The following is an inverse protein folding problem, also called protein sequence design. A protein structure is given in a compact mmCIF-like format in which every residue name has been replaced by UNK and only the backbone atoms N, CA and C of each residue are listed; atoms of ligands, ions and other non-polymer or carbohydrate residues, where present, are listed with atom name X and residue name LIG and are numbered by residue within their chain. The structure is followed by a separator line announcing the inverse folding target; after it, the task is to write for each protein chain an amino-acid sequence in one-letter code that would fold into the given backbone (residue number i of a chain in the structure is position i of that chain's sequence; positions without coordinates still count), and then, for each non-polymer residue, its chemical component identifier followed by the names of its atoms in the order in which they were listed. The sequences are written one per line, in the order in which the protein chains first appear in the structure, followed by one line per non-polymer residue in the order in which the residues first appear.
data_IF_641814843880
#
_entry.id   IF_641814843880
#
_cell.length_a   1.000
_cell.length_b   1.000
_cell.length_c   1.000
_cell.angle_alpha   90.00
_cell.angle_beta   90.00
_cell.angle_gamma   90.00
#
_symmetry.space_group_name_H-M   'P 1'
#
loop_
_entity.id
_entity.type
_entity.pdbx_description
1 polymer ?
#
# COMPACT_ATOMS: atom_id res chain seq x y z
N UNK A 1 54.57 32.74 -36.06
CA UNK A 1 53.90 31.61 -34.31
C UNK A 1 52.69 31.89 -34.31
N UNK A 2 51.87 30.76 -34.21
CA UNK A 2 50.32 30.31 -34.24
C UNK A 2 50.46 29.70 -32.52
N UNK A 3 50.08 31.00 -31.76
CA UNK A 3 49.39 30.15 -30.43
C UNK A 3 48.30 29.44 -30.43
N UNK A 4 48.10 28.42 -30.14
CA UNK A 4 46.90 27.26 -30.37
C UNK A 4 46.43 27.35 -29.17
N UNK A 5 44.98 28.21 -28.91
CA UNK A 5 44.75 28.14 -28.01
C UNK A 5 43.26 26.28 -27.90
N UNK A 6 43.73 26.19 -26.90
CA UNK A 6 43.08 24.86 -26.24
C UNK A 6 42.19 25.40 -25.30
N UNK A 7 40.92 25.20 -25.78
CA UNK A 7 39.37 25.44 -25.17
C UNK A 7 38.76 23.72 -24.18
N UNK A 8 39.76 23.82 -22.99
CA UNK A 8 38.70 22.93 -22.14
C UNK A 8 37.26 23.18 -21.94
N UNK A 9 36.43 21.99 -22.60
CA UNK A 9 35.41 22.17 -22.43
C UNK A 9 34.85 21.62 -20.95
N UNK A 10 34.86 22.06 -19.87
CA UNK A 10 34.36 20.94 -18.59
C UNK A 10 32.60 20.44 -19.01
N UNK A 11 32.42 19.11 -19.29
CA UNK A 11 31.05 18.81 -19.26
C UNK A 11 30.74 18.56 -18.09
N UNK A 12 30.13 19.29 -17.30
CA UNK A 12 29.25 19.46 -15.75
C UNK A 12 28.58 18.01 -15.77
N UNK A 13 28.91 17.07 -15.66
CA UNK A 13 27.34 15.26 -16.17
C UNK A 13 27.12 15.77 -14.47
N UNK A 14 25.58 16.65 -15.13
CA UNK A 14 24.69 16.52 -13.54
C UNK A 14 24.23 15.17 -13.42
N UNK A 15 25.07 14.40 -12.70
CA UNK A 15 24.36 13.50 -11.82
C UNK A 15 22.82 13.30 -11.18
N UNK A 16 21.88 12.87 -11.86
CA UNK A 16 20.98 12.59 -11.36
C UNK A 16 20.78 11.62 -10.26
N UNK A 17 21.35 11.87 -9.04
CA UNK A 17 20.77 11.23 -7.48
C UNK A 17 19.46 10.53 -7.81
N UNK A 18 19.65 9.79 -8.71
CA UNK A 18 18.59 8.61 -8.48
C UNK A 18 18.53 8.20 -6.68
N UNK A 19 17.31 8.04 -6.07
CA UNK A 19 17.51 8.17 -4.57
C UNK A 19 17.18 6.53 -4.69
N UNK A 20 18.01 5.54 -4.12
CA UNK A 20 18.57 4.19 -4.25
C UNK A 20 16.83 3.56 -3.98
N UNK A 21 15.79 3.06 -4.70
CA UNK A 21 14.93 2.43 -3.65
C UNK A 21 14.88 1.99 -2.57
N UNK A 22 13.90 2.85 -1.56
CA UNK A 22 14.10 2.15 0.03
C UNK A 22 14.14 0.76 -0.09
N UNK A 23 14.90 -0.05 0.55
CA UNK A 23 14.80 -1.08 0.10
C UNK A 23 13.76 -1.78 0.48
N UNK A 24 13.14 -2.88 -0.38
CA UNK A 24 11.78 -3.60 -0.42
C UNK A 24 11.22 -4.21 0.50
N UNK A 25 12.29 -4.71 1.30
CA UNK A 25 12.52 -5.71 2.05
C UNK A 25 12.36 -5.60 3.72
N UNK A 26 12.08 -4.07 3.93
CA UNK A 26 12.06 -3.67 5.45
C UNK A 26 10.31 -3.04 5.52
N UNK A 27 9.45 -3.75 6.23
CA UNK A 27 8.34 -3.20 6.53
C UNK A 27 8.05 -1.75 7.20
N UNK A 28 7.54 -0.87 6.79
CA UNK A 28 7.60 0.58 7.94
C UNK A 28 6.14 0.66 8.76
N UNK A 29 6.77 0.47 10.24
CA UNK A 29 6.36 0.33 10.98
C UNK A 29 5.13 1.26 11.89
N UNK A 30 4.09 1.47 12.14
CA UNK A 30 3.30 2.41 12.96
C UNK A 30 1.99 2.45 12.45
N UNK A 31 1.38 3.57 12.81
CA UNK A 31 -0.30 3.19 12.99
C UNK A 31 -0.28 3.81 11.37
N UNK A 32 -1.14 3.29 10.68
CA UNK A 32 -1.86 3.84 9.16
C UNK A 32 -3.05 4.30 9.36
N UNK A 33 -3.79 5.28 8.94
CA UNK A 33 -5.27 5.65 9.06
C UNK A 33 -5.36 6.18 8.06
N UNK A 34 -7.21 6.51 7.37
CA UNK A 34 -7.88 6.98 6.66
C UNK A 34 -7.82 8.61 6.57
N UNK A 35 -7.79 8.77 5.79
CA UNK A 35 -7.73 10.54 5.56
C UNK A 35 -9.47 11.40 6.61
N UNK A 36 -10.51 10.22 6.52
CA UNK A 36 -11.52 10.80 7.50
C UNK A 36 -11.23 10.19 8.85
N UNK A 37 -10.03 9.44 9.34
CA UNK A 37 -9.99 8.55 10.12
C UNK A 37 -10.82 7.74 10.93
N UNK A 38 -12.07 7.08 9.81
CA UNK A 38 -12.87 6.27 10.04
C UNK A 38 -12.13 4.74 10.02
N UNK A 39 -11.03 4.74 9.16
CA UNK A 39 -10.49 3.23 9.11
C UNK A 39 -9.07 3.58 9.96
N UNK A 40 -8.68 2.84 10.73
CA UNK A 40 -6.69 2.30 11.50
C UNK A 40 -5.96 1.21 11.22
N UNK A 41 -5.17 0.79 11.22
CA UNK A 41 -4.64 -0.20 11.15
C UNK A 41 -3.41 0.07 11.62
N UNK A 42 -3.02 -0.87 12.51
CA UNK A 42 -1.03 -0.67 13.17
C UNK A 42 -0.18 -1.98 12.68
N UNK A 43 0.47 -1.67 12.04
CA UNK A 43 2.14 -2.63 11.68
C UNK A 43 2.86 -2.84 12.84
N UNK A 44 3.06 -3.75 13.18
CA UNK A 44 4.59 -3.43 14.18
C UNK A 44 5.38 -4.97 13.97
N UNK A 45 6.15 -5.37 14.44
CA UNK A 45 7.28 -6.35 14.50
C UNK A 45 7.02 -7.67 14.92
N UNK A 46 5.20 -7.59 15.48
CA UNK A 46 4.44 -8.67 16.20
C UNK A 46 3.45 -9.15 14.71
N UNK A 47 2.88 -8.17 13.73
CA UNK A 47 2.17 -8.31 12.34
C UNK A 47 1.23 -7.01 13.00
N UNK A 48 0.69 -7.31 12.38
CA UNK A 48 -1.17 -6.58 12.29
C UNK A 48 -1.70 -6.70 13.41
N UNK A 49 -2.37 -5.29 14.01
CA UNK A 49 -3.22 -5.22 15.08
C UNK A 49 -4.54 -5.00 14.73
N UNK A 50 -5.19 -6.01 14.62
CA UNK A 50 -6.46 -5.97 12.98
C UNK A 50 -7.42 -5.82 14.41
N UNK A 51 -8.43 -4.42 14.69
CA UNK A 51 -9.37 -4.66 15.66
C UNK A 51 -10.66 -5.05 14.51
N UNK A 52 -11.00 -6.31 14.77
CA UNK A 52 -12.10 -7.01 13.82
C UNK A 52 -13.07 -7.06 14.41
N UNK A 53 -14.64 -6.57 14.41
CA UNK A 53 -15.89 -6.99 14.94
C UNK A 53 -16.23 -8.47 14.54
N UNK A 54 -15.02 -9.57 15.64
CA UNK A 54 -15.86 -10.95 15.05
C UNK A 54 -17.02 -11.40 15.52
N UNK A 55 -17.78 -12.39 15.35
CA UNK A 55 -18.67 -13.00 16.26
C UNK A 55 -17.94 -13.41 17.92
N UNK A 56 -18.71 -13.36 19.17
CA UNK A 56 -18.69 -13.78 19.90
C UNK A 56 -17.87 -14.79 19.79
N UNK A 57 -18.37 -15.78 19.27
CA UNK A 57 -17.96 -17.56 18.94
C UNK A 57 -16.47 -17.57 18.77
N UNK A 58 -15.73 -16.58 17.68
CA UNK A 58 -14.63 -16.41 17.15
C UNK A 58 -13.14 -15.69 17.78
N UNK A 59 -14.08 -14.83 18.68
CA UNK A 59 -13.06 -14.41 19.96
C UNK A 59 -12.56 -15.25 20.68
N UNK A 60 -13.38 -16.18 21.52
CA UNK A 60 -12.63 -17.58 22.25
C UNK A 60 -11.79 -18.46 21.76
N UNK A 61 -11.52 -18.63 20.26
CA UNK A 61 -10.82 -19.81 20.13
C UNK A 61 -9.29 -19.33 19.51
N UNK A 62 -8.79 -17.91 19.53
CA UNK A 62 -7.13 -17.49 19.13
C UNK A 62 -6.80 -18.44 17.92
N UNK A 63 -7.89 -17.70 17.43
CA UNK A 63 -7.91 -18.35 15.31
C UNK A 63 -7.41 -17.07 14.93
N UNK A 64 -6.36 -16.12 15.13
CA UNK A 64 -5.65 -14.90 14.28
C UNK A 64 -4.79 -15.85 13.44
N UNK A 65 -4.96 -15.77 11.98
CA UNK A 65 -3.46 -16.13 11.43
C UNK A 65 -3.26 -14.77 10.73
N UNK A 66 -1.63 -14.61 10.24
CA UNK A 66 -1.37 -13.48 9.60
C UNK A 66 -0.28 -14.36 8.41
N UNK A 67 -0.62 -13.82 7.36
CA UNK A 67 -0.08 -14.37 5.88
C UNK A 67 1.02 -13.08 5.83
N UNK A 68 2.01 -12.98 5.56
CA UNK A 68 3.30 -11.53 5.16
C UNK A 68 3.20 -12.47 3.06
N UNK A 69 3.30 -11.62 2.40
CA UNK A 69 3.68 -12.10 0.97
C UNK A 69 3.55 -10.91 0.32
N UNK A 70 4.58 -10.83 -0.87
CA UNK A 70 4.72 -9.73 -2.24
C UNK A 70 3.96 -10.12 -3.00
N UNK A 71 3.25 -8.67 -3.26
CA UNK A 71 2.19 -8.63 -5.13
C UNK A 71 3.48 -7.70 -5.95
N UNK A 72 3.54 -8.25 -6.92
CA UNK A 72 3.73 -7.30 -7.93
C UNK A 72 3.20 -5.90 -8.33
N UNK A 73 3.57 -5.35 -8.70
CA UNK A 73 2.52 -3.68 -9.21
C UNK A 73 1.86 -4.12 -10.34
N UNK A 74 2.33 -4.92 -11.08
CA UNK A 74 1.07 -5.04 -12.44
C UNK A 74 -0.22 -5.83 -11.98
N UNK A 75 -0.15 -7.13 -10.84
CA UNK A 75 -1.08 -7.63 -10.52
C UNK A 75 -2.16 -6.63 -9.42
N UNK A 76 -1.25 -5.55 -8.42
CA UNK A 76 -1.78 -5.01 -7.42
C UNK A 76 -2.83 -3.60 -8.39
N UNK A 77 -2.20 -3.48 -9.75
CA UNK A 77 -2.89 -2.42 -10.46
C UNK A 77 -4.17 -2.94 -10.70
N UNK A 78 -4.27 -4.25 -11.44
CA UNK A 78 -5.39 -5.52 -11.99
C UNK A 78 -6.45 -5.19 -10.60
N UNK A 79 -5.77 -5.64 -9.54
CA UNK A 79 -6.67 -5.87 -8.67
C UNK A 79 -7.35 -4.62 -7.93
N UNK A 80 -6.66 -3.55 -8.12
CA UNK A 80 -7.35 -2.26 -7.98
C UNK A 80 -8.14 -2.00 -9.16
N UNK A 81 -7.75 -1.77 -10.23
CA UNK A 81 -8.78 -1.50 -11.20
C UNK A 81 -9.97 -2.47 -11.40
N UNK A 82 -9.97 -3.73 -10.86
CA UNK A 82 -10.70 -4.57 -10.91
C UNK A 82 -12.30 -4.36 -9.34
N UNK A 83 -11.60 -3.57 -8.45
CA UNK A 83 -12.28 -2.84 -7.35
C UNK A 83 -12.68 -2.35 -7.93
N UNK A 84 -12.09 -1.48 -8.49
CA UNK A 84 -13.14 0.11 -8.75
C UNK A 84 -14.20 -0.05 -9.78
N UNK A 85 -14.15 -1.46 -10.85
CA UNK A 85 -15.17 -1.57 -11.63
C UNK A 85 -16.46 -2.04 -10.34
N UNK A 86 -16.13 -2.79 -9.69
CA UNK A 86 -17.23 -3.29 -8.41
C UNK A 86 -18.22 -2.23 -7.76
N UNK A 87 -16.65 -1.25 -7.38
CA UNK A 87 -17.35 -0.04 -6.17
C UNK A 87 -18.53 0.81 -7.29
N UNK A 88 -18.27 1.40 -8.45
CA UNK A 88 -19.02 1.59 -9.62
C UNK A 88 -20.04 0.81 -9.76
N UNK A 89 -20.44 -0.48 -9.39
CA UNK A 89 -21.72 -1.01 -9.63
C UNK A 89 -22.41 -0.68 -8.36
N UNK A 90 -21.82 -0.83 -6.87
CA UNK A 90 -22.67 -0.91 -5.97
C UNK A 90 -22.88 0.31 -5.24
N UNK A 91 -21.69 1.19 -5.24
CA UNK A 91 -21.83 2.71 -4.85
C UNK A 91 -22.82 3.97 -5.10
N UNK A 92 -23.00 4.67 -4.03
CA UNK A 92 -23.69 5.73 -4.09
C UNK A 92 -22.65 7.29 -4.45
N UNK A 93 -21.61 7.20 -3.55
CA UNK A 93 -20.13 7.65 -4.04
C UNK A 93 -19.28 7.04 -4.05
N UNK A 94 -19.74 7.12 -5.73
CA UNK A 94 -18.50 6.97 -6.85
C UNK A 94 -17.33 7.29 -7.21
N UNK A 95 -17.35 8.79 -6.45
CA UNK A 95 -16.49 9.88 -7.10
C UNK A 95 -14.96 9.62 -5.78
N UNK A 96 -15.77 9.61 -4.82
CA UNK A 96 -14.32 9.91 -3.87
C UNK A 96 -13.59 8.92 -4.10
N UNK A 97 -14.09 7.47 -3.96
CA UNK A 97 -12.92 6.40 -3.75
C UNK A 97 -12.15 6.34 -5.08
N UNK A 98 -13.00 6.58 -6.08
CA UNK A 98 -11.99 6.95 -7.71
C UNK A 98 -11.02 7.28 -7.40
N UNK A 99 -11.04 8.70 -7.16
CA UNK A 99 -10.28 9.63 -6.91
C UNK A 99 -9.43 9.95 -5.59
N UNK A 100 -9.54 9.25 -4.93
CA UNK A 100 -8.05 8.53 -3.51
C UNK A 100 -7.51 7.30 -4.63
N UNK A 101 -8.05 6.33 -5.47
CA UNK A 101 -7.19 5.53 -6.22
C UNK A 101 -6.21 5.90 -7.67
N UNK A 102 -6.96 6.87 -8.10
CA UNK A 102 -6.35 7.69 -9.60
C UNK A 102 -4.84 8.28 -8.29
N UNK A 103 -5.21 8.86 -7.04
CA UNK A 103 -4.12 9.45 -6.21
C UNK A 103 -2.72 8.64 -6.45
N UNK A 104 -2.79 7.31 -6.24
CA UNK A 104 -2.15 6.18 -5.45
C UNK A 104 -1.75 5.50 -6.98
N UNK A 105 -2.77 5.16 -8.00
CA UNK A 105 -2.24 4.58 -9.15
C UNK A 105 -0.80 4.97 -9.67
N UNK A 106 -0.73 6.09 -9.70
CA UNK A 106 0.66 6.40 -10.56
C UNK A 106 2.13 6.10 -9.84
N UNK A 107 1.83 5.79 -8.59
CA UNK A 107 2.82 5.47 -7.22
C UNK A 107 3.06 4.07 -7.40
N UNK A 108 2.53 2.89 -8.25
CA UNK A 108 2.14 1.66 -8.65
C UNK A 108 3.22 1.55 -9.86
N UNK A 109 4.86 0.81 -9.39
CA UNK A 109 5.40 0.90 -10.56
C UNK A 109 5.12 -1.02 -11.23
N UNK A 110 4.64 -1.31 -12.26
CA UNK A 110 4.30 -2.64 -12.63
C UNK A 110 5.60 -3.60 -12.41
N UNK A 111 6.65 -3.18 -12.40
CA UNK A 111 8.63 -4.41 -12.06
C UNK A 111 8.63 -3.90 -10.57
N UNK A 112 7.67 -3.39 -9.36
CA UNK A 112 7.86 -3.46 -8.19
C UNK A 112 7.45 -4.24 -7.77
N UNK A 113 7.73 -4.43 -6.42
CA UNK A 113 6.75 -6.15 -5.59
C UNK A 113 7.02 -4.94 -4.29
N UNK A 114 5.41 -4.95 -3.91
CA UNK A 114 5.19 -4.77 -2.48
C UNK A 114 4.57 -5.78 -1.13
N UNK A 115 5.34 -4.56 0.05
CA UNK A 115 4.59 -5.67 0.91
C UNK A 115 3.50 -5.79 1.28
N UNK A 116 3.02 -6.72 1.04
CA UNK A 116 1.39 -6.97 1.22
C UNK A 116 1.16 -8.36 2.37
N UNK A 117 0.41 -7.65 3.99
CA UNK A 117 0.54 -8.44 5.41
C UNK A 117 -1.29 -8.76 4.96
N UNK A 118 -1.68 -9.92 5.56
CA UNK A 118 -3.25 -10.15 5.28
C UNK A 118 -3.51 -10.85 7.07
N UNK A 119 -3.99 -9.82 7.66
CA UNK A 119 -5.03 -11.04 9.09
C UNK A 119 -5.89 -11.47 8.39
N UNK A 120 -6.23 -12.82 8.99
CA UNK A 120 -7.70 -13.59 9.34
C UNK A 120 -8.00 -14.01 10.40
N UNK A 121 -9.14 -14.27 10.69
CA UNK A 121 -9.86 -15.11 11.41
C UNK A 121 -10.44 -16.63 10.60
N UNK A 122 -9.90 -17.57 11.61
CA UNK A 122 -9.96 -19.17 10.72
C UNK A 122 -12.08 -19.20 11.19
N UNK A 123 -12.69 -18.48 11.73
CA UNK A 123 -14.07 -18.74 11.75
C UNK A 123 -14.79 -17.68 10.91
N UNK A 124 -14.17 -17.12 10.30
CA UNK A 124 -14.57 -15.83 9.44
C UNK A 124 -14.49 -16.04 7.97
N UNK A 125 -15.16 -15.68 7.15
CA UNK A 125 -14.38 -15.67 5.51
C UNK A 125 -13.66 -13.96 5.16
N UNK A 126 -13.85 -12.91 6.21
CA UNK A 126 -13.01 -12.36 6.10
C UNK A 126 -11.52 -11.91 6.48
N UNK A 127 -11.44 -11.30 6.28
CA UNK A 127 -9.35 -10.86 6.13
C UNK A 127 -9.55 -9.75 5.76
N UNK A 128 -8.26 -8.76 6.69
CA UNK A 128 -8.00 -7.52 6.18
C UNK A 128 -6.61 -7.35 6.55
N UNK A 129 -6.46 -6.30 5.66
CA UNK A 129 -4.47 -6.12 5.51
C UNK A 129 -4.17 -4.85 5.06
N UNK A 130 -2.74 -4.79 5.27
CA UNK A 130 -2.20 -3.97 4.51
C UNK A 130 -1.17 -4.16 3.26
N UNK A 131 -0.98 -3.12 2.23
CA UNK A 131 -0.34 -3.32 1.01
C UNK A 131 0.62 -1.60 1.35
N UNK A 132 1.95 -1.47 1.72
CA UNK A 132 2.72 -0.73 1.45
C UNK A 132 3.01 0.39 0.12
N UNK A 133 2.72 1.16 0.03
CA UNK A 133 3.33 1.49 -1.42
C UNK A 133 4.78 2.34 -1.57
N UNK A 134 4.81 3.49 0.16
CA UNK A 134 5.90 4.07 0.36
C UNK A 134 5.72 3.99 1.64
N UNK A 135 6.95 4.98 2.03
CA UNK A 135 7.24 4.87 3.88
C UNK A 135 6.00 5.54 4.06
N UNK A 136 4.80 6.42 3.54
CA UNK A 136 3.95 7.38 3.90
C UNK A 136 2.28 6.48 3.54
N UNK A 137 2.24 5.89 2.18
CA UNK A 137 1.11 5.64 1.87
C UNK A 137 1.22 4.09 1.84
N UNK A 138 -0.03 3.23 2.03
CA UNK A 138 -0.45 2.18 2.05
C UNK A 138 -1.95 2.23 1.42
N UNK A 139 -2.33 0.80 1.03
CA UNK A 139 -4.17 0.44 0.72
C UNK A 139 -4.35 -0.60 2.08
N UNK A 140 -5.36 -0.30 2.58
CA UNK A 140 -5.49 -1.28 3.70
C UNK A 140 -6.57 -1.77 2.57
N UNK A 141 -6.60 -3.30 2.81
CA UNK A 141 -7.27 -4.31 2.41
C UNK A 141 -8.51 -4.84 3.18
N UNK A 142 -9.76 -4.67 2.36
CA UNK A 142 -10.88 -5.10 3.58
C UNK A 142 -11.33 -6.41 1.92
N UNK A 143 -11.35 -7.93 2.28
CA UNK A 143 -12.22 -8.92 2.38
C UNK A 143 -13.19 -9.24 2.33
N UNK A 144 -14.30 -9.14 2.01
CA UNK A 144 -15.50 -9.98 2.79
C UNK A 144 -16.86 -9.41 2.09
N UNK A 145 -17.71 -9.98 0.93
CA UNK A 145 -17.15 -10.98 -0.14
C UNK A 145 -15.73 -10.35 -1.16
N UNK A 146 -16.05 -9.34 -1.32
CA UNK A 146 -15.58 -8.75 -2.02
C UNK A 146 -13.87 -7.99 -1.43
N UNK A 147 -13.16 -7.53 -2.67
CA UNK A 147 -11.72 -7.31 -1.97
C UNK A 147 -11.46 -5.47 -2.13
N UNK A 148 -11.70 -4.66 -1.29
CA UNK A 148 -12.10 -3.63 -1.26
C UNK A 148 -10.34 -2.51 -0.78
N UNK A 149 -10.30 -1.00 -0.71
CA UNK A 149 -9.27 -0.61 -0.77
C UNK A 149 -9.39 0.80 -0.36
N UNK A 150 -8.77 0.82 0.57
CA UNK A 150 -9.09 1.81 1.12
C UNK A 150 -7.39 2.98 1.39
N UNK A 151 -7.41 3.98 0.91
CA UNK A 151 -5.77 4.49 1.07
C UNK A 151 -5.63 4.88 2.63
N UNK A 152 -4.34 4.61 3.22
CA UNK A 152 -4.33 5.10 4.44
C UNK A 152 -2.64 5.66 4.41
N UNK A 153 -2.68 6.65 5.11
CA UNK A 153 -1.71 7.31 5.13
C UNK A 153 -0.89 6.86 6.77
N UNK A 154 0.29 6.92 6.70
CA UNK A 154 1.32 6.87 8.18
C UNK A 154 0.87 8.05 9.31
N UNK A 155 0.38 7.73 10.47
CA UNK A 155 0.09 8.58 11.35
C UNK A 155 1.87 9.28 12.16
N UNK A 156 1.67 10.31 11.42
CA UNK A 156 2.98 11.02 12.19
C UNK A 156 3.28 10.83 14.00
N UNK A 157 4.17 10.62 14.34
CA UNK A 157 4.37 10.55 16.17
C UNK A 157 3.60 11.68 16.85
#
# INVERSE_FOLDING_TARGET
MFKKLLLCTLLAASGIAMAAPANPHQPSYGTWQSRDKSKSITLSSKGLNIVVNAPASCKRRNQWGQVISWVSGKQLRSDINESLELNDQLADDKGSYRAEMAAVLPKIRDNARYFKILGYLSCSDGASGLIQIDANTALLIEIAPDEFYTVVRKRKP
#
